data_IF_443076031814
#
_entry.id   IF_443076031814
#
_cell.length_a   1.000
_cell.length_b   1.000
_cell.length_c   1.000
_cell.angle_alpha   90.00
_cell.angle_beta   90.00
_cell.angle_gamma   90.00
#
_symmetry.space_group_name_H-M   'P 1'
#
loop_
_entity.id
_entity.type
_entity.pdbx_description
1 polymer ?
#
# COMPACT_ATOMS: atom_id res chain seq x y z
N UNK A 1 -30.41 -75.04 8.27
CA UNK A 1 -28.70 -73.73 9.41
C UNK A 1 -28.94 -72.75 7.66
N UNK A 2 -29.73 -71.72 7.73
CA UNK A 2 -29.90 -70.58 7.52
C UNK A 2 -28.37 -69.31 7.66
N UNK A 3 -27.51 -69.27 6.90
CA UNK A 3 -26.56 -68.37 6.33
C UNK A 3 -26.94 -67.56 5.80
N UNK A 4 -27.36 -66.34 6.46
CA UNK A 4 -27.40 -65.16 5.63
C UNK A 4 -26.35 -64.22 5.43
N UNK A 5 -25.86 -64.07 4.22
CA UNK A 5 -24.64 -63.37 3.52
C UNK A 5 -25.10 -61.92 4.47
N UNK A 6 -24.21 -61.57 5.43
CA UNK A 6 -24.28 -60.27 5.82
C UNK A 6 -23.90 -58.82 4.48
N UNK A 7 -24.15 -58.31 4.08
CA UNK A 7 -24.76 -56.79 3.03
C UNK A 7 -23.45 -56.29 3.16
N UNK A 8 -23.03 -56.49 2.17
CA UNK A 8 -21.51 -55.47 1.28
C UNK A 8 -22.18 -54.06 1.02
N UNK A 9 -22.68 -53.31 2.36
CA UNK A 9 -23.47 -51.88 2.34
C UNK A 9 -22.48 -50.87 2.95
N UNK A 10 -21.04 -51.37 3.20
CA UNK A 10 -20.06 -50.34 3.84
C UNK A 10 -19.16 -49.68 2.62
N UNK A 11 -19.32 -50.02 1.58
CA UNK A 11 -18.08 -50.43 0.67
C UNK A 11 -18.51 -48.91 -0.64
N UNK A 12 -19.36 -48.40 -0.35
CA UNK A 12 -19.21 -47.07 -1.37
C UNK A 12 -20.15 -45.86 -0.81
N UNK A 13 -20.99 -45.93 0.45
CA UNK A 13 -21.05 -44.59 1.25
C UNK A 13 -19.97 -44.06 1.45
N UNK A 14 -18.82 -44.25 2.63
CA UNK A 14 -17.67 -44.10 2.89
C UNK A 14 -16.70 -43.06 1.90
N UNK A 15 -16.66 -43.33 0.90
CA UNK A 15 -16.18 -42.50 -0.32
C UNK A 15 -16.82 -41.74 -0.75
N UNK A 16 -18.10 -41.56 -0.81
CA UNK A 16 -18.90 -40.06 -1.04
C UNK A 16 -19.13 -39.69 0.22
N UNK A 17 -19.14 -39.88 1.25
CA UNK A 17 -19.02 -38.89 2.68
C UNK A 17 -17.93 -37.78 2.53
N UNK A 18 -17.05 -39.05 1.90
CA UNK A 18 -15.04 -38.09 2.46
C UNK A 18 -15.44 -37.12 0.98
N UNK A 19 -15.60 -37.62 -0.12
CA UNK A 19 -15.33 -36.45 -1.13
C UNK A 19 -16.78 -35.59 -1.11
N UNK A 20 -17.71 -35.66 -0.36
CA UNK A 20 -18.38 -34.50 -0.42
C UNK A 20 -17.98 -33.52 0.57
N UNK A 21 -17.46 -34.25 2.24
CA UNK A 21 -16.38 -33.39 2.75
C UNK A 21 -15.75 -32.42 2.47
N UNK A 22 -14.97 -33.24 1.69
CA UNK A 22 -13.66 -32.88 0.51
C UNK A 22 -14.11 -31.64 -0.12
N UNK A 23 -15.12 -31.46 -0.66
CA UNK A 23 -15.86 -30.39 -2.04
C UNK A 23 -16.33 -29.56 -1.20
N UNK A 24 -17.11 -30.00 -0.23
CA UNK A 24 -17.47 -28.40 0.98
C UNK A 24 -16.00 -27.70 1.60
N UNK A 25 -15.36 -28.62 1.72
CA UNK A 25 -13.81 -28.15 2.74
C UNK A 25 -12.59 -27.12 1.65
N UNK A 26 -12.95 -27.40 0.57
CA UNK A 26 -12.36 -27.15 -0.88
C UNK A 26 -13.21 -25.57 -0.84
N UNK A 27 -14.68 -25.66 -1.08
CA UNK A 27 -15.48 -24.82 -1.38
C UNK A 27 -15.35 -23.41 -0.26
N UNK A 28 -15.52 -24.03 1.22
CA UNK A 28 -15.58 -23.21 2.43
C UNK A 28 -13.68 -22.97 2.53
N UNK A 29 -12.87 -23.00 1.94
CA UNK A 29 -11.26 -22.74 1.90
C UNK A 29 -11.43 -21.43 0.39
N UNK A 30 -11.85 -22.14 -0.63
CA UNK A 30 -11.84 -20.92 -1.74
C UNK A 30 -12.57 -19.60 -1.21
N UNK A 31 -14.16 -19.69 -0.99
CA UNK A 31 -14.53 -18.73 0.16
C UNK A 31 -13.74 -18.02 0.87
N UNK A 32 -12.91 -18.57 2.37
CA UNK A 32 -12.17 -18.14 3.06
C UNK A 32 -11.09 -17.45 2.30
N UNK A 33 -10.23 -17.62 1.52
CA UNK A 33 -9.46 -17.27 0.38
C UNK A 33 -9.74 -16.09 -0.26
N UNK A 34 -10.62 -16.23 -0.50
CA UNK A 34 -11.31 -14.99 -1.68
C UNK A 34 -11.92 -13.87 -0.29
N UNK A 35 -12.61 -14.15 0.96
CA UNK A 35 -12.91 -12.98 1.92
C UNK A 35 -11.63 -12.62 2.06
N UNK A 36 -10.68 -13.52 2.68
CA UNK A 36 -8.99 -12.62 2.82
C UNK A 36 -8.34 -11.51 1.25
N UNK A 37 -8.60 -12.30 0.43
CA UNK A 37 -8.19 -11.85 -0.70
C UNK A 37 -8.84 -10.41 -0.80
N UNK A 38 -10.25 -10.30 -0.84
CA UNK A 38 -11.11 -8.86 -0.89
C UNK A 38 -10.88 -8.15 0.32
N UNK A 39 -10.07 -8.48 1.55
CA UNK A 39 -10.02 -7.49 2.50
C UNK A 39 -8.36 -6.95 1.75
N UNK A 40 -7.48 -7.56 1.57
CA UNK A 40 -6.42 -6.89 0.81
C UNK A 40 -5.90 -6.15 -0.04
N UNK A 41 -6.76 -6.40 -0.77
CA UNK A 41 -7.33 -5.63 -1.81
C UNK A 41 -7.85 -4.19 -1.47
N UNK A 42 -8.91 -4.11 -0.49
CA UNK A 42 -9.26 -2.93 0.16
C UNK A 42 -8.35 -2.24 0.72
N UNK A 43 -7.59 -2.82 1.62
CA UNK A 43 -6.53 -2.43 2.51
C UNK A 43 -5.04 -1.62 1.32
N UNK A 44 -4.83 -2.56 0.00
CA UNK A 44 -3.94 -1.88 -0.98
C UNK A 44 -5.01 -0.67 -1.85
N UNK A 45 -6.06 -1.08 -1.96
CA UNK A 45 -6.75 0.19 -2.53
C UNK A 45 -7.03 1.74 -1.99
N UNK A 46 -7.27 1.73 -0.44
CA UNK A 46 -7.12 2.52 0.37
C UNK A 46 -5.48 3.25 0.11
N UNK A 47 -4.52 2.39 0.61
CA UNK A 47 -3.21 2.81 0.61
C UNK A 47 -2.37 3.35 -1.03
N UNK A 48 -3.47 3.11 -2.30
CA UNK A 48 -3.16 3.64 -3.59
C UNK A 48 -4.44 4.14 -3.63
N UNK A 49 -5.01 5.03 -3.21
CA UNK A 49 -6.40 6.03 -3.29
C UNK A 49 -5.98 6.97 -4.06
N UNK A 50 -6.38 7.72 -5.43
CA UNK A 50 -6.10 8.51 -6.06
C UNK A 50 -6.16 9.63 -4.95
N UNK A 51 -6.78 9.78 -4.58
CA UNK A 51 -6.78 11.28 -3.44
C UNK A 51 -5.90 11.15 -2.65
N UNK A 52 -5.29 9.93 -2.02
CA UNK A 52 -4.05 9.82 -0.82
C UNK A 52 -2.91 10.19 -1.64
N UNK A 53 -2.61 9.70 -2.86
CA UNK A 53 -0.92 9.94 -3.45
C UNK A 53 -1.59 11.12 -4.06
N UNK A 54 -2.31 11.97 -4.67
CA UNK A 54 -2.52 13.30 -5.13
C UNK A 54 -2.60 14.13 -4.27
N UNK A 55 -3.16 14.07 -2.95
CA UNK A 55 -2.90 14.56 -1.81
C UNK A 55 -1.18 14.79 -1.38
N UNK A 56 -0.95 13.62 -1.46
CA UNK A 56 1.17 13.48 -0.46
C UNK A 56 1.51 14.35 -1.98
N UNK A 57 1.26 13.88 -3.07
CA UNK A 57 2.10 14.78 -4.31
C UNK A 57 1.85 16.49 -4.35
N UNK A 58 0.47 16.65 -3.79
CA UNK A 58 0.74 18.25 -3.72
C UNK A 58 1.32 18.18 -2.35
N UNK A 59 1.80 18.28 -1.34
CA UNK A 59 2.30 18.91 -0.24
C UNK A 59 3.90 18.29 -0.55
N UNK A 60 4.13 17.40 -1.47
CA UNK A 60 5.77 17.32 -1.75
C UNK A 60 5.77 18.68 -2.65
N UNK A 61 5.42 18.47 -3.74
CA UNK A 61 5.54 19.94 -4.65
C UNK A 61 5.22 21.07 -3.89
N UNK A 62 4.37 21.23 -3.32
CA UNK A 62 4.55 22.75 -1.98
C UNK A 62 5.58 23.06 -1.25
N UNK A 63 6.42 21.95 -1.05
CA UNK A 63 8.03 22.24 -0.33
C UNK A 63 9.09 22.27 -1.41
N UNK A 64 8.95 21.51 -2.37
CA UNK A 64 9.68 21.44 -3.76
C UNK A 64 9.27 23.14 -4.30
N UNK A 65 8.62 23.58 -4.21
CA UNK A 65 8.22 24.98 -5.35
C UNK A 65 8.81 26.01 -4.36
N UNK A 66 8.79 25.85 -3.08
CA UNK A 66 8.99 27.15 -2.34
C UNK A 66 10.41 26.59 -1.55
N UNK A 67 11.24 25.86 -1.88
CA UNK A 67 12.09 25.38 -1.34
C UNK A 67 13.14 26.23 -1.12
N UNK A 68 13.61 26.99 -1.88
CA UNK A 68 14.48 28.14 -1.98
C UNK A 68 14.23 29.53 -0.88
N UNK A 69 12.68 29.87 -0.93
CA UNK A 69 11.98 30.41 -0.21
C UNK A 69 12.03 30.23 1.37
N UNK A 70 12.01 28.88 1.34
CA UNK A 70 11.88 28.29 2.60
C UNK A 70 13.52 28.10 3.76
N UNK A 71 14.70 27.66 2.92
CA UNK A 71 15.57 27.99 2.86
C UNK A 71 15.75 29.29 3.35
N UNK A 72 15.75 30.28 2.65
CA UNK A 72 15.68 31.95 2.96
C UNK A 72 15.34 32.53 4.46
N UNK A 73 14.11 31.99 4.47
CA UNK A 73 13.02 32.07 5.20
C UNK A 73 13.96 31.83 6.42
N UNK A 74 14.36 30.55 6.88
CA UNK A 74 14.54 29.60 8.11
C UNK A 74 15.88 30.35 8.14
N UNK A 75 17.01 30.54 7.35
CA UNK A 75 18.19 31.22 7.16
C UNK A 75 18.15 32.89 8.23
N UNK A 76 17.31 33.69 7.47
CA UNK A 76 17.17 34.67 8.07
C UNK A 76 16.55 34.91 9.03
N UNK A 77 15.41 34.22 9.60
CA UNK A 77 14.48 34.26 10.79
C UNK A 77 15.87 33.49 12.12
N UNK A 78 16.69 32.80 11.47
CA UNK A 78 17.48 32.34 12.49
C UNK A 78 18.92 33.08 13.21
N UNK A 79 18.97 34.37 12.00
CA UNK A 79 19.64 35.54 12.40
C UNK A 79 18.86 36.86 12.90
N UNK A 80 17.58 36.51 13.01
CA UNK A 80 16.80 38.13 13.18
C UNK A 80 17.40 38.18 14.98
N UNK A 81 17.58 39.34 14.89
CA UNK A 81 17.74 39.82 16.46
C UNK A 81 16.57 40.51 16.76
N UNK A 82 15.76 40.73 16.66
CA UNK A 82 14.20 41.07 17.43
C UNK A 82 13.31 40.23 17.59
N UNK A 83 14.09 39.18 17.18
CA UNK A 83 13.52 37.41 17.75
C UNK A 83 14.30 37.13 19.11
N UNK A 84 13.68 36.00 20.07
CA UNK A 84 14.20 35.54 21.23
C UNK A 84 15.32 34.55 20.63
N UNK A 85 15.79 33.96 21.82
CA UNK A 85 17.19 33.44 21.60
C UNK A 85 16.47 31.57 21.03
N UNK A 86 15.01 31.50 21.88
CA UNK A 86 14.40 30.48 21.05
C UNK A 86 13.92 30.23 20.24
N UNK A 87 12.90 31.40 19.62
CA UNK A 87 13.12 31.41 18.35
C UNK A 87 14.18 31.36 17.70
N UNK A 88 15.25 32.08 17.48
CA UNK A 88 16.91 31.81 16.32
C UNK A 88 16.81 30.38 16.74
N UNK A 89 16.64 29.90 17.85
CA UNK A 89 17.51 27.87 17.57
C UNK A 89 16.35 27.23 16.86
N UNK A 90 15.27 27.92 17.01
CA UNK A 90 14.45 26.90 16.31
C UNK A 90 14.59 27.22 14.70
N UNK A 91 14.72 28.37 14.25
CA UNK A 91 15.07 28.25 12.77
C UNK A 91 16.54 27.39 12.39
N UNK A 92 17.21 28.17 13.38
CA UNK A 92 18.23 27.53 13.26
C UNK A 92 18.55 26.41 12.82
N UNK A 93 17.59 25.20 13.60
CA UNK A 93 17.78 23.72 13.36
C UNK A 93 16.86 23.33 12.68
N UNK A 94 15.72 24.01 12.20
CA UNK A 94 14.89 24.18 10.52
C UNK A 94 15.88 23.96 9.63
N UNK A 95 16.62 25.09 9.40
CA UNK A 95 17.36 25.44 8.46
C UNK A 95 18.49 24.05 8.58
N UNK A 96 19.25 23.48 9.34
CA UNK A 96 19.97 22.82 9.45
C UNK A 96 19.61 21.30 8.75
N UNK A 97 18.22 21.37 9.58
CA UNK A 97 17.39 20.04 8.83
C UNK A 97 16.84 20.42 7.40
N UNK A 98 16.56 21.37 6.53
CA UNK A 98 16.31 21.18 5.28
C UNK A 98 17.08 21.03 4.39
N UNK A 99 18.13 21.80 4.97
CA UNK A 99 19.19 21.92 4.06
C UNK A 99 20.51 20.64 4.32
N UNK A 100 19.76 19.71 5.11
CA UNK A 100 20.56 18.47 5.17
C UNK A 100 20.45 17.40 4.15
N UNK A 101 21.41 16.63 3.76
CA UNK A 101 21.59 15.64 2.50
C UNK A 101 20.57 14.52 2.48
N UNK A 102 20.07 14.18 4.03
CA UNK A 102 19.44 13.32 4.28
C UNK A 102 17.50 13.88 3.66
N UNK A 103 17.21 15.02 4.81
CA UNK A 103 16.04 15.61 4.11
C UNK A 103 16.14 15.66 2.90
N UNK A 104 17.07 16.34 1.84
CA UNK A 104 16.75 16.75 0.53
C UNK A 104 16.33 15.18 -0.38
N UNK A 105 17.77 14.27 -0.16
CA UNK A 105 17.05 12.78 -0.58
C UNK A 105 16.12 12.35 -0.30
N UNK A 106 15.58 12.27 0.66
CA UNK A 106 13.62 11.73 1.15
C UNK A 106 13.31 12.44 0.43
N UNK A 107 12.96 13.80 0.30
CA UNK A 107 12.37 14.64 -0.21
C UNK A 107 12.26 14.60 -1.89
N UNK A 108 13.29 14.06 -2.32
CA UNK A 108 13.11 13.80 -3.67
C UNK A 108 12.96 12.45 -3.96
N UNK A 109 13.53 11.36 -3.12
CA UNK A 109 12.95 9.99 -3.48
C UNK A 109 11.23 10.03 -2.85
N UNK A 110 10.58 10.75 -1.97
CA UNK A 110 9.54 10.68 -1.53
C UNK A 110 8.62 11.41 -3.48
N UNK A 111 9.24 12.50 -3.53
CA UNK A 111 8.22 12.88 -5.01
C UNK A 111 8.33 11.89 -6.19
N UNK A 112 9.43 11.31 -6.59
CA UNK A 112 9.71 9.86 -7.41
C UNK A 112 8.77 8.81 -7.45
N UNK A 113 8.84 8.32 -5.86
CA UNK A 113 7.72 7.42 -5.25
C UNK A 113 6.30 7.84 -5.55
N UNK A 114 5.94 8.95 -5.11
CA UNK A 114 4.51 9.31 -5.64
C UNK A 114 3.97 10.00 -6.84
N UNK A 115 5.24 9.81 -7.71
CA UNK A 115 4.76 9.88 -9.49
C UNK A 115 4.45 8.58 -9.72
N UNK A 116 5.49 7.56 -9.39
CA UNK A 116 5.55 5.85 -9.59
C UNK A 116 3.75 5.44 -9.36
N UNK A 117 3.97 5.58 -7.65
CA UNK A 117 2.26 5.58 -7.03
C UNK A 117 1.48 5.91 -7.64
N UNK A 118 1.59 7.65 -8.12
CA UNK A 118 0.23 8.06 -9.38
C UNK A 118 -0.13 7.71 -10.38
N UNK A 119 0.99 6.88 -10.95
CA UNK A 119 0.57 6.22 -12.69
C UNK A 119 0.17 4.60 -12.51
N UNK A 120 0.68 4.26 -11.53
CA UNK A 120 0.04 2.84 -11.03
C UNK A 120 -1.43 3.23 -10.71
N UNK A 121 -1.40 3.87 -9.75
CA UNK A 121 -3.08 4.39 -9.25
C UNK A 121 -3.80 4.55 -10.63
N UNK A 122 -3.48 5.39 -11.34
CA UNK A 122 -4.48 5.39 -12.77
C UNK A 122 -4.93 4.57 -13.37
N UNK A 123 -3.53 3.65 -13.76
CA UNK A 123 -3.58 2.32 -14.27
C UNK A 123 -4.88 1.03 -13.96
N UNK A 124 -4.73 1.06 -12.74
CA UNK A 124 -5.43 0.34 -11.72
C UNK A 124 -6.99 0.45 -11.95
N UNK A 125 -7.38 1.42 -12.24
CA UNK A 125 -8.88 2.17 -12.01
C UNK A 125 -9.20 2.48 -13.29
N UNK A 126 -8.47 1.62 -14.41
CA UNK A 126 -8.91 1.68 -15.55
C UNK A 126 -9.85 0.43 -15.56
N UNK A 127 -11.88 0.88 -16.11
CA UNK A 127 -12.68 -0.06 -16.13
C UNK A 127 -11.95 -1.33 -16.75
N UNK A 128 -10.92 -1.28 -17.90
CA UNK A 128 -10.34 -2.93 -18.80
C UNK A 128 -9.48 -3.63 -17.76
N UNK A 129 -9.29 -3.37 -17.14
CA UNK A 129 -7.60 -3.88 -16.26
C UNK A 129 -8.49 -5.59 -15.69
N UNK A 130 -7.38 -6.25 -16.05
CA UNK A 130 -7.54 -7.75 -15.87
C UNK A 130 -6.97 -7.66 -14.90
N UNK A 131 -7.45 -8.73 -13.43
CA UNK A 131 -6.69 -9.20 -12.38
C UNK A 131 -4.65 -9.62 -12.71
N UNK A 132 -4.63 -10.18 -13.87
CA UNK A 132 -3.59 -10.74 -14.11
C UNK A 132 -2.32 -9.24 -14.40
N UNK A 133 -3.04 -8.16 -15.36
CA UNK A 133 -2.69 -7.27 -15.20
C UNK A 133 -1.84 -6.37 -14.61
N UNK A 134 -3.13 -6.18 -13.21
CA UNK A 134 -2.85 -5.46 -11.82
C UNK A 134 -1.76 -5.88 -11.32
N UNK A 135 -1.46 -7.45 -11.20
CA UNK A 135 -0.70 -8.37 -10.03
C UNK A 135 0.46 -7.73 -10.84
N UNK A 136 0.33 -7.64 -12.39
CA UNK A 136 1.82 -7.83 -13.01
C UNK A 136 2.37 -6.22 -13.27
N UNK A 137 1.58 -5.45 -12.60
CA UNK A 137 1.94 -3.58 -12.91
C UNK A 137 2.17 -3.47 -11.02
N UNK A 138 1.61 -4.34 -10.24
CA UNK A 138 2.02 -3.96 -8.87
C UNK A 138 3.02 -4.69 -8.47
N UNK A 139 3.71 -5.43 -9.30
CA UNK A 139 4.96 -6.42 -9.01
C UNK A 139 6.07 -5.32 -9.89
N UNK A 140 5.39 -4.74 -10.63
CA UNK A 140 7.03 -4.21 -11.61
C UNK A 140 7.25 -2.52 -11.01
N UNK A 141 5.77 -1.58 -10.60
CA UNK A 141 6.67 -0.50 -9.67
C UNK A 141 6.67 -0.39 -8.51
N UNK A 142 6.36 -1.90 -7.55
CA UNK A 142 6.45 -1.99 -6.28
C UNK A 142 7.17 -3.33 -6.21
N UNK A 143 8.68 -3.28 -6.21
CA UNK A 143 9.56 -4.41 -5.93
C UNK A 143 9.61 -4.71 -4.52
N UNK A 144 9.13 -6.06 -3.81
CA UNK A 144 9.51 -6.33 -2.55
C UNK A 144 9.98 -7.07 -2.70
#
# INVERSE_FOLDING_TARGET
MFSVPVRKKNTFIVPVQTNFYCHLKTKTSLKNAAISLEVQILKIGRILSVRWVASSKRTVNAVLNNFSALCEHFNLASMDPTRDSKGRSKYCGLFKMITSIEFVSNLNTMSDALDELGDLTEYLQKRSITLVDADKSIRTTIRV
#
